data_IF_156840481189
#
_entry.id   IF_156840481189
#
_cell.length_a   1.000
_cell.length_b   1.000
_cell.length_c   1.000
_cell.angle_alpha   90.00
_cell.angle_beta   90.00
_cell.angle_gamma   90.00
#
_symmetry.space_group_name_H-M   'P 1'
#
loop_
_entity.id
_entity.type
_entity.pdbx_description
1 polymer ?
#
# COMPACT_ATOMS: atom_id res chain seq x y z
N UNK A 1 -23.56 16.50 7.83
CA UNK A 1 -22.00 16.03 8.02
C UNK A 1 -22.23 14.13 7.46
N UNK A 2 -21.47 14.27 6.68
CA UNK A 2 -21.83 12.78 5.39
C UNK A 2 -21.02 11.75 6.09
N UNK A 3 -22.17 10.86 5.92
CA UNK A 3 -21.96 9.15 6.08
C UNK A 3 -20.57 8.78 5.67
N UNK A 4 -19.80 9.58 4.60
CA UNK A 4 -18.97 9.13 3.91
C UNK A 4 -17.86 8.68 4.86
N UNK A 5 -17.19 9.78 5.35
CA UNK A 5 -16.42 10.52 6.44
C UNK A 5 -15.69 9.19 7.37
N UNK A 6 -17.39 8.93 7.72
CA UNK A 6 -17.52 7.51 8.95
C UNK A 6 -16.56 6.48 8.57
N UNK A 7 -17.15 6.41 7.56
CA UNK A 7 -16.78 4.60 7.04
C UNK A 7 -14.90 5.12 6.21
N UNK A 8 -14.33 6.01 5.89
CA UNK A 8 -13.40 5.75 5.69
C UNK A 8 -12.41 5.86 6.98
N UNK A 9 -12.78 6.83 7.79
CA UNK A 9 -12.15 6.80 9.52
C UNK A 9 -12.37 5.35 9.94
N UNK A 10 -13.29 4.42 10.07
CA UNK A 10 -13.40 3.10 10.60
C UNK A 10 -12.39 1.91 9.13
N UNK A 11 -12.39 2.53 8.43
CA UNK A 11 -11.23 1.66 7.27
C UNK A 11 -10.05 1.55 7.41
N UNK A 12 -9.83 3.12 7.59
CA UNK A 12 -8.29 3.31 8.22
C UNK A 12 -7.94 2.99 9.26
N UNK A 13 -8.61 2.87 10.60
CA UNK A 13 -8.85 1.95 11.60
C UNK A 13 -8.10 0.86 11.84
N UNK A 14 -9.17 -0.22 11.08
CA UNK A 14 -9.48 -1.37 10.43
C UNK A 14 -8.26 -1.94 10.09
N UNK A 15 -8.04 -0.78 9.06
CA UNK A 15 -6.30 -1.70 8.05
C UNK A 15 -5.15 -1.58 9.38
N UNK A 16 -5.05 -0.60 9.83
CA UNK A 16 -4.23 -0.38 10.73
C UNK A 16 -4.03 -1.68 11.94
N UNK A 17 -5.50 -1.73 12.83
CA UNK A 17 -5.58 -2.57 13.80
C UNK A 17 -5.37 -4.01 13.79
N UNK A 18 -6.25 -4.42 12.22
CA UNK A 18 -6.67 -5.76 12.40
C UNK A 18 -5.08 -6.61 12.05
N UNK A 19 -3.62 -6.50 11.64
CA UNK A 19 -2.82 -6.92 11.35
C UNK A 19 -2.27 -7.42 12.75
N UNK A 20 -2.32 -6.33 13.92
CA UNK A 20 -1.98 -6.18 15.45
C UNK A 20 -3.13 -7.45 16.24
N UNK A 21 -4.03 -7.79 15.44
CA UNK A 21 -5.05 -9.08 16.04
C UNK A 21 -4.59 -10.19 15.08
N UNK A 22 -5.02 -10.25 14.12
CA UNK A 22 -4.47 -11.77 13.43
C UNK A 22 -2.99 -12.17 13.58
N UNK A 23 -2.31 -11.74 13.43
CA UNK A 23 -0.57 -12.32 13.70
C UNK A 23 -0.44 -12.92 15.17
N UNK A 24 -1.05 -12.02 16.16
CA UNK A 24 -1.51 -12.78 17.73
C UNK A 24 -2.14 -13.77 18.28
N UNK A 25 -3.83 -14.32 17.25
CA UNK A 25 -4.42 -15.07 17.19
C UNK A 25 -4.00 -16.33 17.00
N UNK A 26 -4.14 -17.95 17.82
CA UNK A 26 -3.62 -19.26 17.37
C UNK A 26 -4.75 -19.66 16.79
N UNK A 27 -5.90 -19.46 16.76
CA UNK A 27 -7.07 -19.68 16.08
C UNK A 27 -7.07 -20.01 14.73
N UNK A 28 -6.96 -20.51 13.76
CA UNK A 28 -6.50 -20.50 12.37
C UNK A 28 -7.88 -20.38 11.96
N UNK A 29 -8.75 -20.58 12.14
CA UNK A 29 -10.32 -19.67 11.55
C UNK A 29 -10.27 -18.48 11.83
N UNK A 30 -10.80 -18.18 12.73
CA UNK A 30 -10.37 -16.90 13.29
C UNK A 30 -9.28 -16.06 12.55
N UNK A 31 -8.28 -16.74 12.52
CA UNK A 31 -7.03 -15.67 11.86
C UNK A 31 -7.34 -15.17 10.19
N UNK A 32 -7.51 -16.37 9.42
CA UNK A 32 -8.01 -16.52 8.24
C UNK A 32 -8.96 -15.60 7.84
N UNK A 33 -10.59 -15.67 8.63
CA UNK A 33 -11.62 -14.92 8.59
C UNK A 33 -10.88 -12.97 9.27
N UNK A 34 -10.23 -13.07 9.68
CA UNK A 34 -10.04 -11.22 9.80
C UNK A 34 -8.74 -11.19 8.34
N UNK A 35 -8.43 -12.20 7.76
CA UNK A 35 -7.05 -11.54 7.21
C UNK A 35 -8.12 -11.16 5.69
N UNK A 36 -9.01 -12.00 5.64
CA UNK A 36 -10.13 -12.01 4.54
C UNK A 36 -10.86 -10.78 4.48
N UNK A 37 -11.39 -10.12 5.54
CA UNK A 37 -11.78 -8.97 6.13
C UNK A 37 -11.57 -7.69 6.02
N UNK A 38 -9.46 -7.67 6.66
CA UNK A 38 -8.64 -7.06 6.16
C UNK A 38 -8.47 -6.48 4.97
N UNK A 39 -8.07 -7.64 3.94
CA UNK A 39 -8.10 -7.59 2.38
C UNK A 39 -9.19 -6.71 1.74
N UNK A 40 -10.49 -7.48 2.24
CA UNK A 40 -12.10 -6.71 1.77
C UNK A 40 -11.84 -5.52 1.71
N UNK A 41 -11.83 -4.54 3.02
CA UNK A 41 -11.23 -3.72 3.37
C UNK A 41 -10.38 -2.60 2.46
N UNK A 42 -9.37 -3.02 2.61
CA UNK A 42 -8.34 -2.81 1.41
C UNK A 42 -8.48 -2.61 0.03
N UNK A 43 -9.78 -3.59 -0.72
CA UNK A 43 -9.97 -3.57 -1.68
C UNK A 43 -10.79 -2.43 -1.75
N UNK A 44 -11.66 -2.26 -0.91
CA UNK A 44 -12.54 -1.65 -1.01
C UNK A 44 -12.26 0.07 -0.90
N UNK A 45 -11.19 0.26 -0.04
CA UNK A 45 -10.40 1.69 0.32
C UNK A 45 -10.06 2.12 -1.27
N UNK A 46 -9.29 1.41 -1.57
CA UNK A 46 -8.10 1.46 -2.98
C UNK A 46 -9.64 1.51 -4.39
N UNK A 47 -10.97 0.92 -4.27
CA UNK A 47 -11.61 0.86 -5.10
C UNK A 47 -12.19 2.63 -4.77
N UNK A 48 -12.51 2.77 -3.73
CA UNK A 48 -13.02 4.19 -3.78
C UNK A 48 -11.77 5.49 -4.12
N UNK A 49 -10.43 4.98 -4.13
CA UNK A 49 -9.78 5.80 -4.30
C UNK A 49 -9.18 6.10 -5.61
N UNK A 50 -9.56 4.64 -6.68
CA UNK A 50 -9.73 4.95 -8.06
C UNK A 50 -11.10 5.47 -8.51
N UNK A 51 -11.63 5.81 -7.57
CA UNK A 51 -12.94 6.92 -8.35
C UNK A 51 -14.02 5.78 -8.77
N UNK A 52 -14.23 4.15 -8.51
CA UNK A 52 -15.07 3.56 -8.64
C UNK A 52 -16.71 3.58 -8.41
N UNK A 53 -16.72 4.35 -6.72
CA UNK A 53 -17.85 4.55 -6.26
C UNK A 53 -17.79 6.40 -5.97
N UNK A 54 -17.51 6.89 -6.91
CA UNK A 54 -17.54 8.68 -6.96
C UNK A 54 -18.47 8.28 -8.39
N UNK A 55 -19.15 9.69 -8.13
CA UNK A 55 -19.99 9.83 -9.11
C UNK A 55 -19.43 11.25 -10.04
N UNK A 56 -18.34 11.73 -9.90
CA UNK A 56 -17.51 12.75 -10.45
C UNK A 56 -16.40 12.17 -11.26
N UNK A 57 -16.12 12.94 -12.67
CA UNK A 57 -14.90 12.64 -12.99
C UNK A 57 -13.92 13.02 -12.48
N UNK A 58 -12.90 11.79 -12.34
CA UNK A 58 -11.57 11.72 -11.52
C UNK A 58 -9.98 11.97 -12.43
N UNK A 59 -10.69 12.52 -13.45
CA UNK A 59 -9.41 13.44 -14.44
C UNK A 59 -8.63 12.16 -15.22
N UNK A 60 -8.02 12.21 -16.32
CA UNK A 60 -7.49 11.52 -17.25
C UNK A 60 -7.26 9.77 -17.40
N UNK A 61 -7.16 9.49 -15.46
CA UNK A 61 -6.99 7.70 -15.79
C UNK A 61 -6.95 7.82 -14.15
N UNK A 62 -8.09 6.99 -13.72
CA UNK A 62 -8.86 6.17 -12.43
C UNK A 62 -7.93 6.75 -11.13
N UNK A 63 -8.96 7.88 -10.63
CA UNK A 63 -8.34 9.05 -10.03
C UNK A 63 -7.18 10.20 -9.71
N UNK A 64 -6.65 9.98 -11.12
CA UNK A 64 -5.99 11.17 -11.08
C UNK A 64 -6.51 12.63 -11.88
N UNK A 65 -7.03 13.37 -10.70
CA UNK A 65 -6.95 14.88 -11.27
C UNK A 65 -6.07 15.73 -11.33
N UNK A 66 -5.78 16.60 -12.25
CA UNK A 66 -4.99 18.02 -12.65
C UNK A 66 -4.42 18.70 -11.18
N UNK A 67 -5.33 18.05 -10.47
CA UNK A 67 -4.68 18.71 -8.95
C UNK A 67 -3.85 17.79 -8.35
N UNK A 68 -3.54 16.40 -8.43
CA UNK A 68 -3.45 15.31 -8.22
C UNK A 68 -5.19 14.63 -6.89
N UNK A 69 -4.49 13.31 -6.28
CA UNK A 69 -5.51 12.99 -5.31
C UNK A 69 -5.05 13.11 -3.86
N UNK A 70 -6.35 13.75 -3.16
CA UNK A 70 -5.66 14.09 -1.62
C UNK A 70 -5.74 12.45 -0.60
N UNK A 71 -6.23 11.16 -1.40
CA UNK A 71 -6.07 10.56 -0.22
C UNK A 71 -5.22 10.09 -0.74
N UNK A 72 -4.00 10.41 -1.74
CA UNK A 72 -2.64 8.96 -1.76
C UNK A 72 -1.52 9.14 -0.71
N UNK A 73 -1.84 10.39 -0.21
CA UNK A 73 -1.18 10.78 1.13
C UNK A 73 -1.56 9.50 2.12
N UNK A 74 -2.97 9.52 2.79
CA UNK A 74 -3.54 9.19 3.54
C UNK A 74 -3.16 7.32 3.43
N UNK A 75 -3.88 6.97 2.20
CA UNK A 75 -3.26 5.79 1.56
C UNK A 75 -2.00 4.81 1.84
N UNK A 76 -1.28 5.95 1.40
CA UNK A 76 0.41 5.80 1.64
C UNK A 76 1.10 5.59 3.12
N UNK A 77 0.89 6.45 3.70
CA UNK A 77 0.67 6.69 5.33
C UNK A 77 -0.25 5.14 6.02
N UNK A 78 -1.18 4.79 5.89
CA UNK A 78 -2.56 3.51 6.46
C UNK A 78 -1.38 2.55 6.34
N UNK A 79 -0.77 2.50 4.70
CA UNK A 79 -0.01 1.35 4.25
C UNK A 79 1.21 0.79 5.10
N UNK A 80 1.75 1.82 5.05
CA UNK A 80 3.12 1.78 6.17
C UNK A 80 2.74 1.63 7.48
N UNK A 81 1.88 2.12 7.84
CA UNK A 81 1.55 1.68 9.64
C UNK A 81 0.94 0.59 9.67
N UNK A 82 0.00 0.03 8.58
CA UNK A 82 -0.43 -1.48 8.59
C UNK A 82 1.02 -2.45 8.31
N UNK A 83 2.05 -2.33 7.81
CA UNK A 83 3.32 -3.36 7.67
C UNK A 83 3.87 -3.33 8.78
N UNK A 84 3.82 -1.92 9.92
CA UNK A 84 4.44 -2.19 11.31
C UNK A 84 4.22 -3.18 12.02
N UNK A 85 3.38 -4.17 12.16
CA UNK A 85 3.03 -5.70 13.45
C UNK A 85 3.88 -6.16 12.44
N UNK A 86 3.97 -6.40 11.00
CA UNK A 86 4.51 -7.27 10.78
C UNK A 86 6.08 -7.35 11.23
N UNK A 87 6.49 -6.21 11.01
CA UNK A 87 8.13 -5.56 11.32
C UNK A 87 8.26 -5.58 12.66
N UNK A 88 7.37 -5.74 14.04
CA UNK A 88 7.56 -5.86 14.98
C UNK A 88 7.73 -7.39 15.34
N UNK A 89 6.69 -7.85 14.65
CA UNK A 89 6.37 -9.52 14.65
C UNK A 89 7.76 -10.52 14.30
N UNK A 90 7.90 -9.58 12.80
CA UNK A 90 9.69 -10.17 12.56
C UNK A 90 10.83 -9.53 13.15
N UNK A 91 11.50 -8.72 14.20
CA UNK A 91 12.24 -8.48 14.56
C UNK A 91 11.95 -8.76 15.90
N UNK A 92 10.89 -9.66 16.38
CA UNK A 92 11.06 -10.25 17.72
C UNK A 92 11.04 -11.56 17.66
N UNK A 93 11.33 -12.37 16.08
CA UNK A 93 11.64 -13.73 16.06
C UNK A 93 9.98 -14.56 15.99
N UNK A 94 8.99 -13.75 15.87
CA UNK A 94 7.50 -13.99 16.54
C UNK A 94 7.10 -14.85 14.99
N UNK A 95 7.50 -14.49 14.24
CA UNK A 95 6.63 -14.50 12.99
C UNK A 95 6.79 -15.54 12.32
N UNK A 96 5.73 -16.58 12.47
CA UNK A 96 5.61 -18.28 12.04
C UNK A 96 5.93 -18.68 11.01
N UNK A 97 5.47 -17.69 9.54
CA UNK A 97 5.40 -17.85 8.37
C UNK A 97 6.20 -17.22 7.46
N UNK A 98 7.24 -16.82 7.73
CA UNK A 98 7.81 -15.46 6.99
C UNK A 98 7.93 -14.76 5.81
N UNK A 99 8.20 -15.84 4.96
CA UNK A 99 7.73 -15.90 3.40
C UNK A 99 6.20 -15.90 2.80
N UNK A 100 5.06 -16.37 4.12
CA UNK A 100 3.68 -16.23 3.61
C UNK A 100 3.45 -15.10 3.91
N UNK A 101 3.77 -14.31 5.07
CA UNK A 101 3.58 -13.38 5.70
C UNK A 101 4.16 -12.15 5.18
N UNK A 102 5.10 -12.51 4.31
CA UNK A 102 5.53 -11.43 2.94
C UNK A 102 4.86 -11.03 2.08
N UNK A 103 4.75 -12.61 1.41
CA UNK A 103 3.60 -12.15 0.18
C UNK A 103 2.23 -11.82 0.97
N UNK A 104 1.83 -12.22 1.89
CA UNK A 104 0.54 -11.38 2.15
C UNK A 104 0.57 -9.87 2.00
N UNK A 105 1.61 -9.37 2.96
CA UNK A 105 2.03 -7.63 3.34
C UNK A 105 2.24 -7.13 2.05
N UNK A 106 3.36 -7.87 1.04
CA UNK A 106 3.34 -7.31 -0.41
C UNK A 106 1.99 -6.73 -1.47
N UNK A 107 1.69 -8.33 -1.47
CA UNK A 107 0.07 -8.12 -2.50
C UNK A 107 -0.88 -6.74 -1.57
N UNK A 108 -0.63 -6.57 -0.21
CA UNK A 108 -1.74 -5.90 0.35
C UNK A 108 -1.31 -4.32 0.17
N UNK A 109 0.19 -4.26 0.74
CA UNK A 109 0.41 -2.97 0.04
C UNK A 109 0.45 -2.42 -1.75
N UNK A 110 0.92 -3.64 -2.31
CA UNK A 110 0.84 -3.16 -3.57
C UNK A 110 -0.89 -2.71 -4.25
N UNK A 111 -1.76 -3.10 -3.29
CA UNK A 111 -3.78 -3.20 -3.82
C UNK A 111 -3.27 -1.65 -3.07
N UNK A 112 -2.72 -1.51 -1.81
CA UNK A 112 -3.72 -0.27 -1.24
C UNK A 112 -2.55 1.13 -1.53
N UNK A 113 -1.34 1.11 -1.45
CA UNK A 113 -0.04 2.20 -1.91
C UNK A 113 0.26 2.12 -3.27
N UNK A 114 -0.07 1.04 -4.10
CA UNK A 114 0.76 1.46 -5.73
C UNK A 114 0.11 2.04 -6.29
N UNK A 115 -1.33 2.16 -6.57
CA UNK A 115 -2.14 3.31 -7.00
C UNK A 115 -1.62 4.55 -6.81
N UNK A 116 -1.88 4.81 -4.79
CA UNK A 116 -1.47 6.29 -4.89
C UNK A 116 -0.02 6.52 -5.33
N UNK A 117 1.08 5.71 -5.03
CA UNK A 117 2.02 5.39 -5.51
C UNK A 117 2.90 6.25 -6.55
N UNK A 118 2.24 5.54 -7.81
CA UNK A 118 1.74 5.85 -9.52
C UNK A 118 1.37 7.28 -9.54
N UNK A 119 -0.22 7.20 -8.91
CA UNK A 119 -0.39 8.70 -9.17
C UNK A 119 0.62 9.79 -8.82
N UNK A 120 0.84 9.97 -7.43
CA UNK A 120 1.79 11.28 -7.03
C UNK A 120 2.82 11.13 -7.23
N UNK A 121 3.65 10.24 -7.91
CA UNK A 121 4.86 10.13 -8.72
C UNK A 121 5.04 11.11 -9.85
N UNK A 122 3.83 10.19 -10.79
CA UNK A 122 3.67 10.20 -12.02
C UNK A 122 3.17 11.45 -11.94
N UNK A 123 2.28 12.42 -11.37
CA UNK A 123 1.80 13.94 -11.09
C UNK A 123 2.90 14.80 -10.60
N UNK A 124 3.70 14.49 -9.57
CA UNK A 124 5.05 15.12 -9.32
C UNK A 124 6.02 14.96 -10.36
N UNK A 125 6.40 14.17 -10.78
CA UNK A 125 7.73 14.54 -12.16
C UNK A 125 7.07 15.18 -13.05
N UNK A 126 5.97 14.69 -13.54
CA UNK A 126 5.11 15.69 -14.64
C UNK A 126 5.09 17.42 -14.90
N UNK A 127 4.51 17.61 -13.79
CA UNK A 127 4.28 19.23 -13.08
C UNK A 127 5.86 19.53 -12.73
N UNK A 128 6.96 18.97 -12.22
CA UNK A 128 8.07 19.53 -11.93
C UNK A 128 8.87 20.10 -13.21
N UNK A 129 8.75 18.81 -14.41
CA UNK A 129 9.00 18.66 -15.86
C UNK A 129 8.63 20.56 -16.51
N UNK A 130 7.30 21.19 -15.99
CA UNK A 130 6.69 22.18 -16.70
C UNK A 130 5.75 21.74 -17.27
N UNK A 131 4.99 20.26 -16.86
CA UNK A 131 3.97 20.05 -18.21
C UNK A 131 2.89 20.15 -17.11
N UNK A 132 1.53 20.83 -17.79
CA UNK A 132 0.58 20.88 -17.25
C UNK A 132 -0.14 20.49 -18.28
N UNK A 133 -1.94 20.78 -17.96
CA UNK A 133 -3.12 20.16 -18.51
C UNK A 133 -3.63 21.24 -19.91
N UNK A 134 -4.65 20.78 -20.54
CA UNK A 134 -5.50 21.73 -21.43
C UNK A 134 -6.53 20.85 -21.35
N UNK A 135 -7.79 21.26 -21.82
CA UNK A 135 -9.17 20.52 -22.66
C UNK A 135 -9.17 20.07 -23.58
N UNK A 136 -9.27 18.95 -23.21
CA UNK A 136 -9.54 18.11 -24.83
C UNK A 136 -10.11 18.73 -25.71
N UNK A 137 -10.33 18.37 -26.71
CA UNK A 137 -10.24 18.89 -28.26
C UNK A 137 -11.71 18.62 -28.65
N UNK A 138 -12.34 17.64 -27.65
CA UNK A 138 -13.69 17.27 -28.39
C UNK A 138 -14.88 17.88 -28.12
N UNK A 139 -15.82 18.57 -28.91
CA UNK A 139 -16.83 19.30 -28.63
C UNK A 139 -18.21 18.80 -28.40
N UNK A 140 -17.90 17.26 -28.01
CA UNK A 140 -19.42 16.71 -27.54
C UNK A 140 -19.28 16.43 -26.52
N UNK A 141 -17.62 16.36 -25.61
CA UNK A 141 -17.37 16.30 -24.36
C UNK A 141 -16.97 17.34 -23.66
N UNK A 142 -16.77 18.66 -24.54
CA UNK A 142 -16.15 19.84 -23.53
C UNK A 142 -14.50 19.79 -22.80
N UNK A 143 -14.64 20.69 -21.32
CA UNK A 143 -13.45 20.44 -20.85
C UNK A 143 -13.57 19.47 -19.92
N UNK A 144 -14.39 18.19 -20.11
CA UNK A 144 -14.73 16.87 -19.05
C UNK A 144 -13.55 15.99 -18.93
N UNK A 145 -12.69 16.69 -20.10
CA UNK A 145 -11.14 15.63 -20.13
C UNK A 145 -10.33 16.65 -20.26
N UNK A 146 -9.22 16.16 -19.32
CA UNK A 146 -8.00 16.99 -19.28
C UNK A 146 -6.83 16.40 -20.36
N UNK A 147 -6.39 16.69 -21.22
CA UNK A 147 -5.54 16.30 -22.03
C UNK A 147 -3.84 16.81 -21.60
N UNK A 148 -2.41 16.09 -21.45
CA UNK A 148 -1.28 16.54 -21.10
C UNK A 148 -1.08 17.53 -22.09
N UNK A 149 -0.64 18.80 -21.61
CA UNK A 149 0.31 19.78 -23.04
C UNK A 149 1.32 19.12 -23.21
N UNK A 150 2.03 17.91 -22.73
CA UNK A 150 3.80 17.43 -23.05
C UNK A 150 3.20 16.05 -22.84
N UNK A 151 2.34 15.26 -24.01
CA UNK A 151 2.02 14.17 -24.04
C UNK A 151 3.49 13.19 -23.27
N UNK A 152 4.56 13.20 -24.13
CA UNK A 152 5.68 12.50 -23.83
C UNK A 152 6.09 12.28 -22.56
N UNK A 153 6.22 13.37 -22.10
CA UNK A 153 6.65 14.08 -21.25
C UNK A 153 5.60 13.14 -19.82
N UNK A 154 4.38 13.31 -19.90
CA UNK A 154 3.86 12.40 -19.41
C UNK A 154 3.61 10.97 -19.53
N UNK A 155 3.90 9.98 -20.81
CA UNK A 155 3.85 8.94 -20.55
C UNK A 155 5.01 8.43 -19.54
N UNK A 156 6.66 9.36 -19.76
CA UNK A 156 7.59 9.07 -19.28
C UNK A 156 7.44 9.16 -17.62
N UNK A 157 7.05 9.71 -17.21
CA UNK A 157 6.44 10.25 -15.78
C UNK A 157 5.46 9.34 -15.16
N UNK A 158 4.83 8.63 -16.51
CA UNK A 158 4.06 7.44 -16.03
C UNK A 158 4.67 5.70 -15.42
N UNK A 159 5.67 5.77 -16.42
CA UNK A 159 6.50 4.76 -16.55
C UNK A 159 7.61 4.45 -15.11
N UNK A 160 7.84 5.66 -14.53
CA UNK A 160 8.46 5.81 -13.42
C UNK A 160 7.62 5.65 -12.79
N UNK A 161 6.25 6.12 -12.19
CA UNK A 161 5.63 6.38 -11.68
C UNK A 161 5.20 4.82 -11.24
N UNK A 162 4.56 3.77 -12.03
CA UNK A 162 5.15 2.38 -12.22
C UNK A 162 5.83 1.51 -11.92
N UNK A 163 7.38 1.90 -12.21
CA UNK A 163 8.47 1.52 -11.24
C UNK A 163 8.27 1.43 -9.55
N UNK A 164 8.01 2.94 -9.18
CA UNK A 164 7.99 2.73 -7.83
C UNK A 164 6.73 2.69 -6.73
N UNK A 165 5.90 2.80 -7.78
CA UNK A 165 4.51 1.62 -6.85
C UNK A 165 5.07 0.17 -6.96
N UNK A 166 5.45 -0.40 -7.80
CA UNK A 166 6.55 -1.66 -7.70
C UNK A 166 7.36 -1.89 -6.88
N UNK A 167 8.64 -0.85 -6.78
CA UNK A 167 9.67 -1.30 -5.95
C UNK A 167 9.47 -0.76 -4.44
N UNK A 168 7.87 -0.13 -4.15
CA UNK A 168 8.24 0.64 -2.24
C UNK A 168 7.53 -0.77 -1.93
N UNK A 169 6.02 -1.27 -2.43
CA UNK A 169 5.97 -2.28 -1.39
C UNK A 169 7.31 -3.52 -1.56
N UNK A 170 7.33 -3.87 -2.64
CA UNK A 170 8.37 -4.79 -2.76
C UNK A 170 9.13 -4.75 -1.65
N UNK A 171 9.88 -3.54 -1.76
CA UNK A 171 11.11 -3.13 -0.82
C UNK A 171 10.68 -3.14 1.04
N UNK A 172 9.54 -3.21 1.16
CA UNK A 172 8.72 -2.99 2.68
C UNK A 172 8.58 -4.58 2.72
N UNK A 173 8.38 -5.77 1.69
CA UNK A 173 7.85 -6.64 1.75
C UNK A 173 9.30 -7.23 2.22
N UNK A 174 10.11 -7.70 1.30
CA UNK A 174 11.56 -7.52 1.07
C UNK A 174 12.45 -7.23 3.05
N UNK A 175 11.96 -6.10 3.26
CA UNK A 175 12.66 -5.93 4.25
C UNK A 175 12.45 -6.87 5.52
N UNK A 176 11.14 -6.55 5.70
CA UNK A 176 10.34 -7.71 6.64
C UNK A 176 10.33 -9.06 6.70
N UNK A 177 10.85 -9.53 5.56
CA UNK A 177 11.71 -11.09 5.56
C UNK A 177 12.78 -11.09 5.55
N UNK A 178 13.94 -9.75 5.55
CA UNK A 178 15.29 -10.27 5.84
C UNK A 178 14.87 -10.15 7.00
N UNK A 179 14.37 -9.03 7.85
CA UNK A 179 14.62 -8.59 9.27
C UNK A 179 13.72 -10.38 10.15
N UNK A 180 12.83 -11.07 9.58
CA UNK A 180 12.26 -12.41 9.54
C UNK A 180 13.79 -13.16 9.64
N UNK A 181 14.64 -13.46 9.04
CA UNK A 181 15.65 -13.91 8.76
C UNK A 181 16.46 -13.76 10.04
N UNK A 182 17.15 -13.00 9.53
CA UNK A 182 17.98 -12.24 10.75
C UNK A 182 17.60 -12.33 12.16
N UNK A 183 16.37 -12.25 12.87
CA UNK A 183 16.44 -12.62 14.33
C UNK A 183 15.85 -14.61 14.38
N UNK A 184 15.78 -15.02 13.13
CA UNK A 184 15.80 -16.71 13.28
C UNK A 184 17.35 -16.84 13.36
N UNK A 185 17.71 -16.72 12.88
CA UNK A 185 19.58 -16.53 13.04
C UNK A 185 20.26 -16.68 14.76
N UNK A 186 19.65 -15.18 15.26
CA UNK A 186 20.65 -14.98 16.34
C UNK A 186 19.70 -16.08 17.22
N UNK A 187 18.47 -16.29 17.06
CA UNK A 187 17.70 -17.23 18.05
C UNK A 187 18.16 -19.30 17.84
N UNK A 188 18.43 -19.45 16.93
CA UNK A 188 19.50 -20.89 16.83
C UNK A 188 20.58 -20.66 17.25
N UNK A 189 21.85 -19.33 17.12
CA UNK A 189 22.71 -19.41 17.75
C UNK A 189 23.05 -18.87 19.39
N UNK A 190 21.79 -18.52 19.84
CA UNK A 190 21.66 -18.86 21.30
C UNK A 190 21.17 -19.98 21.82
N UNK A 191 20.19 -20.48 21.13
CA UNK A 191 20.02 -22.04 21.73
C UNK A 191 21.25 -22.89 21.77
N UNK A 192 22.40 -22.97 20.51
CA UNK A 192 23.52 -23.57 20.32
C UNK A 192 24.27 -23.06 21.49
N UNK A 193 24.59 -22.22 21.94
CA UNK A 193 25.72 -21.58 22.88
C UNK A 193 25.15 -22.00 24.27
N UNK A 194 23.71 -22.36 24.85
CA UNK A 194 23.31 -22.54 25.86
C UNK A 194 23.33 -24.00 25.90
N UNK A 195 23.41 -24.81 24.78
CA UNK A 195 23.53 -26.39 24.91
C UNK A 195 24.79 -26.60 25.36
N UNK A 196 25.75 -25.89 24.49
CA UNK A 196 27.46 -26.38 25.29
C UNK A 196 27.69 -25.63 26.73
N UNK A 197 27.37 -24.90 27.09
CA UNK A 197 26.93 -24.52 28.91
C UNK A 197 27.13 -25.35 29.65
N UNK A 198 26.01 -26.04 29.13
CA UNK A 198 25.39 -27.13 30.40
C UNK A 198 26.13 -28.27 29.69
N UNK A 199 26.86 -28.84 29.02
CA UNK A 199 27.76 -29.94 28.77
C UNK A 199 29.01 -29.98 29.33
N UNK A 200 29.42 -28.84 29.91
CA UNK A 200 30.72 -28.63 30.72
C UNK A 200 30.35 -29.03 32.39
#
# INVERSE_FOLDING_TARGET
MNTDWWLLILSVISIIILPWLFLRLEKTLVRVALIVVWMIIIIGITLLYLGFFSNHYMGPQMGFSTQGNPLSWILIIVGILSAAPFAFAAFKGKLKRPIRSMLLIGVALFILIGPAIYNSVAFAIYTQGGGDWKCGDDPDYGCEVDIPTKPDDWSMAQDVGLVFCNLLPAGIAIGIWQLARAAKSDVEADVSASKLSNEE
#
